data_IF_647524236939
#
_entry.id   IF_647524236939
#
_cell.length_a   1.000
_cell.length_b   1.000
_cell.length_c   1.000
_cell.angle_alpha   90.00
_cell.angle_beta   90.00
_cell.angle_gamma   90.00
#
_symmetry.space_group_name_H-M   'P 1'
#
loop_
_entity.id
_entity.type
_entity.pdbx_description
1 polymer ?
#
# COMPACT_ATOMS: atom_id res chain seq x y z
N UNK A 1 -15.79 15.06 -5.51
CA UNK A 1 -14.68 14.99 -6.19
C UNK A 1 -14.17 13.62 -5.64
N UNK A 2 -13.79 12.90 -6.82
CA UNK A 2 -13.10 11.65 -6.62
C UNK A 2 -11.95 12.14 -6.23
N UNK A 3 -11.26 11.13 -5.36
CA UNK A 3 -10.03 11.20 -5.08
C UNK A 3 -8.87 10.64 -6.53
N UNK A 4 -7.76 11.10 -6.48
CA UNK A 4 -7.03 10.92 -7.42
C UNK A 4 -5.55 10.39 -7.29
N UNK A 5 -4.66 9.68 -7.51
CA UNK A 5 -3.47 9.98 -7.46
C UNK A 5 -2.38 9.78 -8.62
N UNK A 6 -1.04 9.99 -8.81
CA UNK A 6 -0.35 10.87 -9.70
C UNK A 6 1.01 9.67 -9.85
N UNK A 7 0.91 8.93 -11.52
CA UNK A 7 1.89 7.78 -11.37
C UNK A 7 3.37 8.31 -11.47
N UNK A 8 4.26 7.46 -11.72
CA UNK A 8 5.52 7.79 -11.76
C UNK A 8 5.57 8.46 -13.21
N UNK A 9 4.87 8.53 -14.01
CA UNK A 9 5.34 9.43 -15.69
C UNK A 9 4.38 10.39 -15.30
N UNK A 10 3.55 11.09 -14.32
CA UNK A 10 2.89 12.47 -13.72
C UNK A 10 1.76 12.36 -14.28
N UNK A 11 1.54 11.18 -14.77
CA UNK A 11 -0.47 10.90 -15.25
C UNK A 11 -1.03 10.78 -13.99
N UNK A 12 -1.96 11.92 -13.75
CA UNK A 12 -3.02 11.72 -12.94
C UNK A 12 -4.29 10.78 -12.93
N UNK A 13 -4.83 9.91 -12.44
CA UNK A 13 -5.64 8.96 -12.71
C UNK A 13 -6.41 8.74 -11.11
N UNK A 14 -7.61 8.16 -11.51
CA UNK A 14 -8.40 7.67 -10.22
C UNK A 14 -7.66 7.24 -9.42
N UNK A 15 -7.57 7.43 -7.67
CA UNK A 15 -7.07 6.40 -6.97
C UNK A 15 -8.24 5.50 -6.67
N UNK A 16 -7.39 3.88 -6.60
CA UNK A 16 -7.91 2.77 -6.48
C UNK A 16 -7.52 1.90 -5.39
N UNK A 17 -8.12 1.75 -3.99
CA UNK A 17 -7.58 1.43 -3.03
C UNK A 17 -7.38 -0.21 -2.98
N UNK A 18 -8.02 -0.94 -4.21
CA UNK A 18 -8.34 -2.39 -4.41
C UNK A 18 -6.80 -2.66 -5.22
N UNK A 19 -5.55 -1.69 -5.44
CA UNK A 19 -4.39 -1.68 -6.19
C UNK A 19 -3.27 -1.78 -4.67
N UNK A 20 -3.62 -0.98 -3.69
CA UNK A 20 -2.98 -0.97 -2.57
C UNK A 20 -3.32 -2.31 -2.21
N UNK A 21 -4.61 -3.19 -1.53
CA UNK A 21 -4.30 -3.93 -1.63
C UNK A 21 -4.12 -5.53 -1.97
N UNK A 22 -4.03 -5.24 -3.55
CA UNK A 22 -3.66 -6.86 -4.27
C UNK A 22 -1.87 -6.29 -4.33
N UNK A 23 -1.45 -5.61 -3.80
CA UNK A 23 0.68 -5.26 -4.13
C UNK A 23 0.96 -6.04 -2.37
N UNK A 24 0.16 -5.36 -1.48
CA UNK A 24 0.64 -5.98 -0.06
C UNK A 24 0.02 -7.72 -0.02
N UNK A 25 -1.08 -7.89 -0.45
CA UNK A 25 -1.66 -9.41 -0.62
C UNK A 25 -0.41 -10.10 -1.58
N UNK A 26 0.14 -9.46 -2.60
CA UNK A 26 1.16 -10.71 -3.61
C UNK A 26 2.68 -10.64 -2.65
N UNK A 27 2.77 -9.58 -2.24
CA UNK A 27 3.79 -9.62 -1.00
C UNK A 27 3.48 -10.46 -0.12
N UNK A 28 2.39 -10.82 0.75
CA UNK A 28 2.31 -10.97 1.69
C UNK A 28 2.10 -12.72 1.14
N UNK A 29 1.66 -13.06 0.48
CA UNK A 29 1.59 -14.76 -0.32
C UNK A 29 3.01 -15.48 -0.56
N UNK A 30 4.28 -14.98 -0.60
CA UNK A 30 5.52 -15.02 -0.39
C UNK A 30 5.91 -15.22 0.99
N UNK A 31 5.22 -15.15 1.54
CA UNK A 31 5.55 -15.99 3.23
C UNK A 31 4.52 -16.81 3.99
N UNK A 32 5.09 -17.71 4.37
CA UNK A 32 4.48 -18.74 5.46
C UNK A 32 4.25 -18.95 6.60
N UNK A 33 5.02 -17.92 7.52
CA UNK A 33 4.72 -17.44 8.94
C UNK A 33 3.70 -16.71 9.31
N UNK A 34 3.77 -15.30 8.62
CA UNK A 34 3.16 -14.02 8.82
C UNK A 34 2.17 -13.88 7.48
N UNK A 35 1.17 -14.79 7.63
CA UNK A 35 0.19 -14.61 6.99
C UNK A 35 -1.01 -13.38 7.34
N UNK A 36 -1.45 -12.54 6.34
CA UNK A 36 -2.72 -11.50 7.02
C UNK A 36 -3.53 -12.58 6.42
N UNK A 37 -4.82 -11.79 7.30
CA UNK A 37 -6.04 -12.12 6.72
C UNK A 37 -7.21 -11.35 5.97
N UNK A 38 -7.98 -11.60 5.02
CA UNK A 38 -8.63 -10.79 4.41
C UNK A 38 -8.85 -9.39 5.00
N UNK A 39 -9.42 -10.01 6.34
CA UNK A 39 -9.54 -8.37 7.17
C UNK A 39 -8.74 -7.80 7.75
N UNK A 40 -7.41 -8.44 8.10
CA UNK A 40 -6.08 -7.43 8.53
C UNK A 40 -5.66 -6.69 6.85
N UNK A 41 -6.06 -7.55 5.84
CA UNK A 41 -5.50 -6.62 4.43
C UNK A 41 -6.64 -5.59 3.65
N UNK A 42 -7.87 -5.54 4.66
CA UNK A 42 -8.82 -4.41 4.47
C UNK A 42 -8.53 -3.42 5.29
N UNK A 43 -8.32 -3.55 6.59
CA UNK A 43 -8.25 -2.80 7.70
C UNK A 43 -7.03 -2.01 7.31
N UNK A 44 -5.87 -3.03 6.71
CA UNK A 44 -4.62 -2.05 6.69
C UNK A 44 -4.79 -0.93 5.29
N UNK A 45 -5.56 -1.63 4.55
CA UNK A 45 -5.56 -0.82 3.12
C UNK A 45 -6.51 0.54 3.77
N UNK A 46 -7.35 0.25 4.25
CA UNK A 46 -8.09 1.42 4.54
C UNK A 46 -7.50 2.31 5.05
N UNK A 47 -6.55 2.14 6.06
CA UNK A 47 -6.42 3.00 7.11
C UNK A 47 -5.22 3.79 6.24
N UNK A 48 -4.32 2.78 5.21
CA UNK A 48 -3.58 3.62 4.14
C UNK A 48 -3.98 4.75 3.19
N UNK A 49 -5.47 4.29 2.61
CA UNK A 49 -5.98 4.96 2.02
C UNK A 49 -6.67 6.63 2.58
N UNK A 50 -7.02 6.70 3.77
CA UNK A 50 -7.18 7.36 4.83
C UNK A 50 -6.31 8.33 5.25
N UNK A 51 -5.39 7.88 5.23
CA UNK A 51 -4.41 8.78 5.91
C UNK A 51 -3.88 9.17 4.04
N UNK A 52 -3.22 8.70 3.45
CA UNK A 52 -2.65 9.39 1.97
C UNK A 52 -4.05 10.41 1.35
N UNK A 53 -5.23 10.49 1.98
CA UNK A 53 -6.49 11.44 0.85
C UNK A 53 -5.85 12.53 2.48
N UNK A 54 -6.13 12.30 3.48
CA UNK A 54 -6.12 13.35 4.39
C UNK A 54 -4.64 14.34 4.26
N UNK A 55 -3.15 13.16 3.75
CA UNK A 55 -2.43 14.28 3.71
C UNK A 55 -2.15 14.54 2.58
N UNK A 56 -2.57 14.24 1.59
CA UNK A 56 -2.22 14.75 0.19
C UNK A 56 -3.44 14.63 -0.68
N UNK A 57 -3.42 16.19 -1.17
CA UNK A 57 -4.42 16.75 -2.02
C UNK A 57 -4.19 15.67 -3.37
N UNK A 58 -3.29 14.81 -3.87
CA UNK A 58 -3.25 13.88 -5.06
C UNK A 58 -1.87 13.59 -4.50
N UNK A 59 -1.99 12.29 -4.09
CA UNK A 59 -1.03 11.39 -3.74
C UNK A 59 -0.03 11.40 -4.36
N UNK A 60 1.51 10.59 -4.38
CA UNK A 60 2.27 10.13 -5.43
C UNK A 60 2.39 8.89 -5.38
N UNK A 61 2.63 7.79 -6.12
CA UNK A 61 2.20 6.42 -5.97
C UNK A 61 3.84 6.12 -4.94
N UNK A 62 4.94 6.94 -5.01
CA UNK A 62 6.07 6.61 -4.19
C UNK A 62 5.33 6.92 -2.50
N UNK A 63 4.35 8.23 -2.57
CA UNK A 63 4.09 8.78 -1.15
C UNK A 63 3.16 7.60 -0.13
N UNK A 64 2.73 6.95 -0.92
CA UNK A 64 1.26 5.78 -0.76
C UNK A 64 1.86 4.53 -0.55
N UNK A 65 3.38 4.45 -1.41
CA UNK A 65 4.09 2.71 -0.87
C UNK A 65 4.70 3.12 0.31
N UNK A 66 5.22 4.49 0.54
CA UNK A 66 5.62 4.58 1.99
C UNK A 66 4.88 4.78 3.27
N UNK A 67 3.24 5.03 3.17
CA UNK A 67 2.72 4.69 3.81
C UNK A 67 2.28 3.07 4.19
N UNK A 68 2.30 2.65 3.10
CA UNK A 68 2.17 1.09 3.61
C UNK A 68 3.08 0.29 4.06
N UNK A 69 4.57 0.83 4.13
CA UNK A 69 5.38 0.42 4.79
C UNK A 69 5.58 0.99 6.33
N UNK A 70 5.17 2.35 6.37
CA UNK A 70 4.96 2.85 7.87
C UNK A 70 3.72 1.35 8.52
N UNK A 71 2.56 1.74 7.81
CA UNK A 71 1.56 0.70 8.29
C UNK A 71 2.24 -0.47 8.69
N UNK A 72 2.27 -1.20 7.55
CA UNK A 72 3.00 -2.41 7.48
C UNK A 72 3.86 -2.50 9.31
N UNK A 73 5.00 -1.72 9.46
CA UNK A 73 5.97 -1.72 10.57
C UNK A 73 5.20 -1.42 12.01
N UNK A 74 4.21 -0.59 11.65
CA UNK A 74 3.04 -0.17 12.90
C UNK A 74 2.44 -0.84 13.55
N UNK A 75 1.91 -2.41 12.27
CA UNK A 75 1.37 -2.98 12.95
C UNK A 75 1.68 -4.32 13.34
N UNK A 76 3.31 -4.03 13.26
CA UNK A 76 4.30 -5.36 13.61
C UNK A 76 4.02 -6.39 12.26
N UNK A 77 3.99 -6.72 11.59
CA UNK A 77 4.15 -6.82 10.27
C UNK A 77 5.64 -6.99 9.86
N UNK A 78 6.26 -7.47 10.49
CA UNK A 78 7.34 -6.96 9.71
C UNK A 78 7.95 -7.30 8.47
N UNK A 79 7.34 -8.85 8.64
CA UNK A 79 7.98 -9.62 7.21
C UNK A 79 7.67 -9.16 6.56
N UNK A 80 6.09 -9.02 6.34
CA UNK A 80 4.98 -8.31 5.14
C UNK A 80 5.91 -7.54 5.12
N UNK A 81 6.43 -5.96 5.41
CA UNK A 81 7.13 -4.81 5.53
C UNK A 81 8.46 -5.01 4.26
N UNK A 82 9.10 -6.40 5.00
CA UNK A 82 10.24 -6.75 3.81
C UNK A 82 10.31 -6.89 2.40
N UNK A 83 8.96 -7.64 2.62
CA UNK A 83 8.49 -8.64 1.61
C UNK A 83 7.96 -7.42 0.46
N UNK A 84 6.87 -6.86 0.92
CA UNK A 84 6.40 -5.62 0.39
C UNK A 84 7.48 -4.41 -0.11
N UNK A 85 8.59 -4.03 0.15
CA UNK A 85 9.94 -3.52 -0.37
C UNK A 85 10.31 -4.12 -1.19
N UNK A 86 10.46 -5.38 -1.17
CA UNK A 86 10.92 -6.39 -2.38
C UNK A 86 10.01 -6.40 -3.37
N UNK A 87 9.13 -6.33 -3.08
CA UNK A 87 7.71 -6.37 -4.20
C UNK A 87 8.04 -4.98 -5.04
N UNK A 88 8.07 -3.75 -4.32
CA UNK A 88 7.88 -3.00 -4.65
C UNK A 88 9.35 -2.64 -5.74
N UNK A 89 9.88 -2.84 -5.27
CA UNK A 89 11.36 -2.59 -5.78
C UNK A 89 10.95 -3.51 -7.10
N UNK A 90 11.28 -4.19 -7.46
CA UNK A 90 10.53 -5.35 -8.65
C UNK A 90 9.28 -5.05 -9.68
N UNK A 91 8.80 -4.01 -9.06
CA UNK A 91 7.44 -3.57 -10.24
C UNK A 91 7.99 -2.14 -10.50
N UNK A 92 8.86 -1.22 -10.44
CA UNK A 92 9.43 0.06 -10.63
C UNK A 92 9.09 -0.07 -12.11
#
# INVERSE_FOLDING_TARGET
MKPQIRKRSGEVVPFDSAKIRSAVFKANIRLTEERLSPRQLDELTEQVSRKALEQFSVPTVEQIQDLVEEALMAHGYAQTAKAYILYRDEHK
#
